data_IF_000752728395
#
_entry.id   IF_000752728395
#
_cell.length_a   1.000
_cell.length_b   1.000
_cell.length_c   1.000
_cell.angle_alpha   90.00
_cell.angle_beta   90.00
_cell.angle_gamma   90.00
#
_symmetry.space_group_name_H-M   'P 1'
#
loop_
_entity.id
_entity.type
_entity.pdbx_description
1 polymer ?
#
# COMPACT_ATOMS: atom_id res chain seq x y z
N UNK A 1 -11.10 6.91 -7.57
CA UNK A 1 -11.95 7.99 -6.16
C UNK A 1 -11.03 9.44 -6.61
N UNK A 2 -9.81 9.41 -6.14
CA UNK A 2 -9.38 11.25 -6.69
C UNK A 2 -9.47 11.84 -7.96
N UNK A 3 -9.06 11.29 -9.22
CA UNK A 3 -9.34 11.04 -10.46
C UNK A 3 -9.99 11.41 -11.01
N UNK A 4 -11.93 10.80 -10.72
CA UNK A 4 -13.02 10.84 -10.83
C UNK A 4 -13.39 12.09 -10.03
N UNK A 5 -12.99 12.00 -9.00
CA UNK A 5 -13.57 13.27 -8.08
C UNK A 5 -13.14 15.25 -8.88
N UNK A 6 -11.91 14.91 -9.51
CA UNK A 6 -11.60 16.03 -9.81
C UNK A 6 -11.88 16.28 -11.21
N UNK A 7 -12.20 14.98 -11.87
CA UNK A 7 -12.59 14.72 -13.07
C UNK A 7 -14.69 15.61 -13.53
N UNK A 8 -15.22 14.86 -12.46
CA UNK A 8 -16.12 15.41 -11.92
C UNK A 8 -16.57 17.13 -11.37
N UNK A 9 -15.40 17.38 -10.74
CA UNK A 9 -15.19 18.96 -10.61
C UNK A 9 -14.85 19.99 -11.72
N UNK A 10 -14.21 19.21 -13.02
CA UNK A 10 -13.87 20.20 -14.10
C UNK A 10 -14.95 20.17 -15.30
N UNK A 11 -15.78 19.25 -14.83
CA UNK A 11 -16.80 18.68 -15.72
C UNK A 11 -18.27 20.23 -15.33
N UNK A 12 -18.22 19.81 -13.75
CA UNK A 12 -19.06 20.97 -12.73
C UNK A 12 -19.44 22.29 -13.49
N UNK A 13 -17.44 22.74 -13.27
CA UNK A 13 -17.15 24.07 -13.79
C UNK A 13 -17.42 24.01 -14.96
N UNK A 14 -17.98 23.53 -16.38
CA UNK A 14 -18.36 23.84 -17.77
C UNK A 14 -16.85 23.53 -18.52
N UNK A 15 -16.09 23.34 -18.16
CA UNK A 15 -14.68 23.28 -18.46
C UNK A 15 -14.43 22.51 -19.47
N UNK A 16 -13.17 22.15 -20.27
CA UNK A 16 -13.08 21.55 -21.21
C UNK A 16 -11.91 20.63 -20.63
N UNK A 17 -12.45 19.01 -21.12
CA UNK A 17 -11.31 17.65 -20.15
C UNK A 17 -10.28 17.92 -21.12
N UNK A 18 -10.17 19.01 -21.59
CA UNK A 18 -8.65 19.76 -22.68
C UNK A 18 -7.94 19.77 -21.56
N UNK A 19 -8.17 21.11 -20.61
CA UNK A 19 -7.85 21.44 -19.21
C UNK A 19 -6.84 20.32 -18.27
N UNK A 20 -7.49 18.96 -18.63
CA UNK A 20 -7.40 17.97 -17.70
C UNK A 20 -6.39 16.99 -17.94
N UNK A 21 -6.03 16.93 -19.49
CA UNK A 21 -4.57 16.42 -19.99
C UNK A 21 -3.13 16.76 -19.62
N UNK A 22 -2.75 17.89 -18.97
CA UNK A 22 -1.46 17.94 -18.27
C UNK A 22 -1.36 17.13 -16.95
N UNK A 23 -2.64 17.76 -16.73
CA UNK A 23 -2.59 17.31 -15.04
C UNK A 23 -3.03 15.54 -14.70
N UNK A 24 -3.76 15.28 -15.72
CA UNK A 24 -3.94 13.94 -15.63
C UNK A 24 -2.78 12.40 -15.55
N UNK A 25 -1.26 12.82 -16.17
CA UNK A 25 -0.23 12.37 -16.32
C UNK A 25 0.66 12.32 -15.19
N UNK A 26 0.44 13.58 -14.56
CA UNK A 26 0.59 14.35 -13.00
C UNK A 26 0.06 13.34 -11.75
N UNK A 27 -1.01 13.28 -12.08
CA UNK A 27 -2.09 12.72 -11.08
C UNK A 27 -2.10 11.18 -11.51
N UNK A 28 -2.20 10.56 -12.10
CA UNK A 28 -1.74 9.52 -12.53
C UNK A 28 -0.23 8.71 -11.76
N UNK A 29 0.48 9.40 -12.12
CA UNK A 29 1.85 9.25 -11.47
C UNK A 29 1.49 9.56 -9.63
N UNK A 30 1.26 10.12 -9.17
CA UNK A 30 1.08 10.17 -7.80
C UNK A 30 -0.04 9.09 -7.23
N UNK A 31 -0.94 8.83 -8.29
CA UNK A 31 -2.25 7.54 -7.72
C UNK A 31 -1.30 6.84 -7.57
N UNK A 32 -0.31 5.93 -8.94
CA UNK A 32 0.42 4.73 -8.68
C UNK A 32 1.34 4.79 -7.25
N UNK A 33 1.46 5.94 -7.10
CA UNK A 33 2.39 6.10 -5.60
C UNK A 33 1.12 5.83 -4.34
N UNK A 34 0.12 5.91 -4.69
CA UNK A 34 -1.02 5.62 -3.63
C UNK A 34 -1.89 4.13 -3.60
N UNK A 35 -1.17 3.57 -4.75
CA UNK A 35 -1.41 2.47 -4.96
C UNK A 35 -1.14 1.44 -3.55
N UNK A 36 -1.92 1.18 -2.55
CA UNK A 36 -1.75 -0.07 -1.52
C UNK A 36 -1.50 -1.33 -2.11
N UNK A 37 -2.01 -1.19 -2.71
CA UNK A 37 -1.96 -2.71 -3.30
C UNK A 37 -0.49 -3.40 -3.53
N UNK A 38 0.66 -2.59 -3.76
CA UNK A 38 1.82 -3.02 -3.69
C UNK A 38 2.74 -2.84 -2.61
N UNK A 39 1.84 -2.37 -1.54
CA UNK A 39 2.35 -3.11 0.00
C UNK A 39 2.47 -3.98 0.50
N UNK A 40 1.42 -4.87 0.05
CA UNK A 40 1.32 -6.18 0.00
C UNK A 40 0.08 -6.83 1.37
N UNK A 41 0.06 -7.36 2.39
CA UNK A 41 -1.17 -7.70 3.06
C UNK A 41 -0.90 -6.92 4.34
N UNK A 42 -1.81 -6.80 4.96
CA UNK A 42 -1.94 -6.93 6.74
C UNK A 42 -0.94 -7.89 7.64
N UNK A 43 -0.03 -7.20 8.06
CA UNK A 43 1.11 -7.97 9.09
C UNK A 43 0.53 -7.87 10.81
N UNK A 44 0.41 -8.59 10.92
CA UNK A 44 -0.60 -9.45 12.82
C UNK A 44 1.44 -8.97 13.63
N UNK A 45 1.35 -8.14 14.55
CA UNK A 45 2.08 -7.93 15.19
C UNK A 45 2.07 -8.68 16.54
N UNK A 46 3.24 -8.94 17.47
CA UNK A 46 3.03 -9.24 18.52
C UNK A 46 2.61 -10.84 18.50
N UNK A 47 3.13 -11.84 17.77
CA UNK A 47 2.95 -13.23 17.47
C UNK A 47 3.87 -13.73 17.39
N UNK A 48 4.57 -14.46 17.68
CA UNK A 48 5.92 -15.31 17.45
C UNK A 48 6.54 -15.62 16.10
N UNK A 49 5.39 -15.61 14.99
CA UNK A 49 6.05 -15.60 14.08
C UNK A 49 5.09 -15.20 12.56
N UNK A 50 5.85 -14.83 11.69
CA UNK A 50 4.86 -13.57 10.49
C UNK A 50 3.59 -14.23 10.27
N UNK A 51 2.36 -13.50 10.67
CA UNK A 51 1.40 -13.48 10.11
C UNK A 51 1.13 -12.90 9.05
N UNK A 52 0.90 -12.79 7.42
CA UNK A 52 0.57 -11.99 6.91
C UNK A 52 -0.96 -12.12 6.14
N UNK A 53 -1.95 -11.38 6.38
CA UNK A 53 -3.29 -11.59 6.16
C UNK A 53 -3.35 -10.88 4.60
N UNK A 54 -3.48 -11.96 3.27
CA UNK A 54 -3.98 -11.13 1.75
C UNK A 54 -5.50 -10.42 1.78
N UNK A 55 -5.51 -9.75 1.01
CA UNK A 55 -6.69 -8.92 0.93
C UNK A 55 -7.61 -9.46 -0.25
N UNK A 56 -8.36 -10.42 -0.03
CA UNK A 56 -9.61 -11.53 -0.51
C UNK A 56 -10.09 -10.94 -1.95
N UNK A 57 -10.47 -9.58 -1.99
CA UNK A 57 -10.76 -9.06 -3.13
C UNK A 57 -9.65 -8.94 -4.20
N UNK A 58 -8.32 -9.69 -4.47
CA UNK A 58 -7.18 -8.78 -4.93
C UNK A 58 -6.65 -10.15 -5.75
N UNK A 59 -7.02 -9.21 -7.49
CA UNK A 59 -5.84 -9.03 -8.29
C UNK A 59 -4.66 -10.10 -7.94
N UNK A 60 -3.94 -10.82 -9.02
CA UNK A 60 -2.97 -11.97 -8.91
C UNK A 60 -1.78 -11.21 -8.53
N UNK A 61 -1.35 -9.70 -8.55
CA UNK A 61 -0.60 -8.55 -8.08
C UNK A 61 -0.53 -8.35 -6.79
N UNK A 62 -1.63 -7.98 -5.98
CA UNK A 62 -1.47 -8.34 -4.44
C UNK A 62 -1.12 -9.57 -3.99
N UNK A 63 -1.49 -11.00 -4.39
CA UNK A 63 -0.89 -11.44 -3.75
C UNK A 63 0.26 -11.87 -3.76
N UNK A 64 1.01 -11.70 -4.98
CA UNK A 64 2.60 -11.58 -5.35
C UNK A 64 3.27 -10.58 -4.42
N UNK A 65 3.03 -9.62 -4.04
CA UNK A 65 3.30 -8.55 -3.57
C UNK A 65 2.69 -9.16 -2.22
N UNK A 66 2.21 -9.84 -1.42
CA UNK A 66 1.98 -10.08 0.01
C UNK A 66 2.71 -11.38 0.11
N UNK A 67 2.98 -12.48 -0.55
CA UNK A 67 4.48 -13.46 -0.55
C UNK A 67 5.50 -12.78 -0.03
N UNK A 68 5.92 -11.93 -1.51
CA UNK A 68 6.88 -11.39 -1.25
C UNK A 68 7.44 -10.75 -0.01
N UNK A 69 6.43 -9.74 0.71
CA UNK A 69 6.22 -9.29 1.54
C UNK A 69 6.72 -10.11 3.02
N UNK A 70 5.91 -11.74 2.96
CA UNK A 70 6.36 -12.67 3.71
C UNK A 70 7.19 -13.07 3.74
N UNK A 71 8.22 -12.74 2.57
CA UNK A 71 9.75 -13.80 2.67
C UNK A 71 10.93 -13.08 2.95
N UNK A 72 10.82 -11.54 2.53
CA UNK A 72 11.58 -10.58 3.55
C UNK A 72 11.19 -10.62 4.88
N UNK A 73 9.80 -10.71 5.44
CA UNK A 73 9.71 -10.89 6.66
C UNK A 73 10.49 -11.82 7.49
N UNK A 74 10.50 -13.06 6.96
CA UNK A 74 11.04 -14.07 7.40
C UNK A 74 12.72 -14.04 7.35
N UNK A 75 13.20 -13.11 6.06
CA UNK A 75 14.00 -13.21 6.26
C UNK A 75 14.89 -12.61 6.90
N UNK A 76 14.18 -10.80 7.11
CA UNK A 76 15.09 -9.77 7.91
C UNK A 76 15.56 -9.76 9.64
N UNK A 77 14.83 -11.80 10.26
CA UNK A 77 14.58 -11.31 11.51
C UNK A 77 14.07 -10.36 12.57
N UNK A 78 13.02 -9.89 11.69
CA UNK A 78 12.74 -8.35 12.44
C UNK A 78 11.69 -9.09 13.88
N UNK A 79 11.61 -10.46 14.15
CA UNK A 79 10.86 -10.33 15.09
C UNK A 79 11.60 -10.77 16.37
N UNK A 80 13.00 -11.51 15.93
CA UNK A 80 14.00 -11.76 17.26
C UNK A 80 14.68 -10.20 17.35
N UNK A 81 14.71 -9.26 16.68
CA UNK A 81 14.88 -7.62 16.88
C UNK A 81 13.82 -7.24 17.63
N UNK A 82 12.93 -7.02 17.37
CA UNK A 82 11.81 -6.51 17.79
C UNK A 82 11.29 -7.03 19.43
N UNK A 83 11.96 -8.29 19.52
CA UNK A 83 11.51 -9.11 21.01
C UNK A 83 13.01 -8.67 21.95
N UNK A 84 13.89 -8.14 21.16
CA UNK A 84 15.17 -8.17 21.95
C UNK A 84 15.12 -6.80 22.41
N UNK A 85 14.41 -5.80 21.25
CA UNK A 85 14.46 -4.05 21.67
C UNK A 85 13.38 -3.83 22.97
N UNK A 86 12.55 -4.79 22.67
CA UNK A 86 11.22 -4.25 23.78
C UNK A 86 11.19 -4.85 25.01
N UNK A 87 12.07 -6.30 25.29
CA UNK A 87 12.96 -6.77 26.84
C UNK A 87 13.81 -5.52 26.93
N UNK A 88 14.74 -5.10 26.75
CA UNK A 88 15.48 -4.02 26.78
C UNK A 88 14.49 -2.54 27.07
N UNK A 89 14.40 -2.45 26.83
CA UNK A 89 13.09 -1.05 27.46
C UNK A 89 12.13 -1.80 29.00
N UNK A 90 12.11 -2.59 29.08
CA UNK A 90 11.84 -3.01 30.36
C UNK A 90 12.69 -3.56 31.99
N UNK A 91 13.59 -3.24 31.47
CA UNK A 91 14.70 -3.19 32.64
C UNK A 91 15.50 -2.27 32.80
#
# INVERSE_FOLDING_TARGET
MILSTFKNMVDDMGMSKIFLLPIKDKMSKVMGKMDYRKLGGGVFLGVKKPIIKAHGNSNKTAFYYTLKQAEEYAKAGIIEELTEKMGRENN
#
